data_IF_137676292170
#
_entry.id   IF_137676292170
#
_cell.length_a   1.000
_cell.length_b   1.000
_cell.length_c   1.000
_cell.angle_alpha   90.00
_cell.angle_beta   90.00
_cell.angle_gamma   90.00
#
_symmetry.space_group_name_H-M   'P 1'
#
loop_
_entity.id
_entity.type
_entity.pdbx_description
1 polymer ?
#
# COMPACT_ATOMS: atom_id res chain seq x y z
N UNK A 1 1.80 59.11 11.17
CA UNK A 1 0.73 57.64 10.55
C UNK A 1 1.71 56.42 10.67
N UNK A 2 1.99 55.84 11.47
CA UNK A 2 2.87 54.74 11.65
C UNK A 2 1.69 53.32 11.15
N UNK A 3 2.31 52.17 10.10
CA UNK A 3 2.12 51.95 9.98
C UNK A 3 2.23 50.50 11.09
N UNK A 4 1.35 50.08 11.57
CA UNK A 4 1.75 48.45 12.50
C UNK A 4 1.65 47.74 11.52
N UNK A 5 2.88 46.98 11.38
CA UNK A 5 3.21 45.70 10.64
C UNK A 5 2.70 44.63 11.74
N UNK A 6 1.09 44.41 11.53
CA UNK A 6 1.20 42.88 12.15
C UNK A 6 1.86 42.05 11.25
N UNK A 7 3.16 41.23 12.14
CA UNK A 7 3.97 39.97 11.65
C UNK A 7 3.51 39.45 12.46
N UNK A 8 2.36 38.41 11.33
CA UNK A 8 1.52 36.93 11.69
C UNK A 8 2.91 36.00 12.53
N UNK A 9 3.20 36.11 13.41
CA UNK A 9 4.37 34.97 13.82
C UNK A 9 3.51 33.74 13.43
N UNK A 10 4.49 33.05 12.53
CA UNK A 10 4.25 32.09 12.05
C UNK A 10 4.36 30.99 12.95
N UNK A 11 3.66 29.89 13.58
CA UNK A 11 3.52 28.85 14.16
C UNK A 11 4.87 28.13 14.26
N UNK A 12 5.47 27.81 14.76
CA UNK A 12 6.69 26.80 14.65
C UNK A 12 6.19 25.36 13.74
N UNK A 13 6.92 24.65 13.13
CA UNK A 13 6.77 23.41 13.22
C UNK A 13 7.03 22.52 14.15
N UNK A 14 6.07 21.71 14.44
CA UNK A 14 6.17 20.59 15.95
C UNK A 14 5.90 19.09 15.54
N UNK A 15 6.53 18.25 15.86
CA UNK A 15 6.52 16.85 15.90
C UNK A 15 6.16 16.28 16.71
N UNK A 16 5.10 15.60 16.51
CA UNK A 16 4.23 14.30 17.53
C UNK A 16 3.95 13.08 17.22
N UNK A 17 3.80 12.30 18.28
CA UNK A 17 3.27 10.91 17.79
C UNK A 17 1.92 11.19 17.24
N UNK A 18 1.97 10.40 16.28
CA UNK A 18 0.24 10.74 16.08
C UNK A 18 -0.32 9.26 16.38
N UNK A 19 -1.98 9.19 16.42
CA UNK A 19 -2.84 8.36 16.72
C UNK A 19 -3.65 7.52 16.03
N UNK A 20 -4.74 6.57 15.81
CA UNK A 20 -5.87 6.28 15.07
C UNK A 20 -6.55 7.70 14.98
N UNK A 21 -6.78 8.60 15.66
CA UNK A 21 -7.35 9.73 15.71
C UNK A 21 -7.19 10.61 14.54
N UNK A 22 -5.89 10.23 14.20
CA UNK A 22 -5.25 11.66 13.24
C UNK A 22 -5.45 11.11 11.81
N UNK A 23 -6.12 9.77 11.81
CA UNK A 23 -6.07 9.01 10.29
C UNK A 23 -6.59 9.94 9.36
N UNK A 24 -7.75 10.65 9.53
CA UNK A 24 -8.27 11.14 8.54
C UNK A 24 -7.46 12.77 8.28
N UNK A 25 -6.97 12.86 9.09
CA UNK A 25 -6.05 14.29 8.90
C UNK A 25 -4.66 13.68 8.33
N UNK A 26 -4.16 12.69 7.98
CA UNK A 26 -3.15 11.82 7.90
C UNK A 26 -3.61 11.62 6.24
N UNK A 27 -4.87 11.33 5.66
CA UNK A 27 -5.44 10.95 4.94
C UNK A 27 -5.33 12.16 3.64
N UNK A 28 -5.64 13.22 4.17
CA UNK A 28 -6.32 14.47 4.05
C UNK A 28 -4.45 15.34 3.10
N UNK A 29 -3.84 14.52 3.78
CA UNK A 29 -2.57 14.92 3.53
C UNK A 29 -2.16 14.41 2.50
N UNK A 30 -2.04 12.79 2.34
CA UNK A 30 -1.75 11.65 1.49
C UNK A 30 -2.33 12.58 0.46
N UNK A 31 -3.96 12.40 -0.10
CA UNK A 31 -4.24 12.93 -1.24
C UNK A 31 -3.89 13.86 -1.59
N UNK A 32 -3.94 15.42 -1.14
CA UNK A 32 -3.18 16.60 -1.38
C UNK A 32 -1.82 16.30 -2.07
N UNK A 33 -1.00 15.40 -1.36
CA UNK A 33 0.55 15.43 -2.08
C UNK A 33 0.52 14.51 -3.25
N UNK A 34 -0.30 13.61 -3.40
CA UNK A 34 -0.20 12.36 -4.29
C UNK A 34 -1.20 13.53 -5.46
N UNK A 35 -1.72 14.34 -5.15
CA UNK A 35 -2.36 15.07 -6.57
C UNK A 35 -1.33 15.94 -7.06
N UNK A 36 -0.63 16.38 -6.08
CA UNK A 36 0.31 17.26 -6.25
C UNK A 36 1.50 16.77 -7.04
N UNK A 37 1.42 15.37 -6.62
CA UNK A 37 3.00 14.18 -7.48
C UNK A 37 2.30 14.20 -8.93
N UNK A 38 1.03 13.54 -9.08
CA UNK A 38 0.39 13.30 -10.13
C UNK A 38 0.53 14.15 -11.12
N UNK A 39 0.37 15.32 -11.02
CA UNK A 39 0.57 16.88 -11.57
C UNK A 39 1.82 17.45 -12.44
N UNK A 40 2.45 16.84 -11.22
CA UNK A 40 3.92 17.33 -11.47
C UNK A 40 4.65 15.92 -12.01
N UNK A 41 4.10 15.05 -12.39
CA UNK A 41 4.80 13.94 -13.08
C UNK A 41 3.64 13.78 -14.43
N UNK A 42 2.91 14.44 -14.55
CA UNK A 42 1.88 14.29 -15.95
C UNK A 42 1.09 12.97 -16.24
N UNK A 43 0.42 12.51 -14.96
CA UNK A 43 -0.15 11.58 -15.00
C UNK A 43 -1.82 12.48 -14.70
N UNK A 44 -2.77 11.51 -15.23
CA UNK A 44 -4.32 11.77 -15.63
C UNK A 44 -5.14 11.58 -15.07
N UNK A 45 -4.71 11.02 -13.77
CA UNK A 45 -5.69 9.98 -12.85
C UNK A 45 -5.99 11.20 -11.92
N UNK A 46 -8.08 10.80 -11.79
CA UNK A 46 -8.61 12.04 -11.62
C UNK A 46 -8.53 12.08 -9.74
N UNK A 47 -7.65 13.36 -9.19
CA UNK A 47 -7.42 12.81 -7.68
C UNK A 47 -8.92 13.31 -7.02
N UNK A 48 -9.47 12.78 -5.90
CA UNK A 48 -10.84 12.92 -5.16
C UNK A 48 -10.66 14.46 -4.56
N UNK A 49 -9.66 15.38 -4.45
CA UNK A 49 -8.99 16.37 -3.42
C UNK A 49 -10.00 17.58 -3.95
N UNK A 50 -10.68 17.74 -5.30
CA UNK A 50 -11.05 18.61 -6.03
C UNK A 50 -12.51 18.22 -5.87
N UNK A 51 -13.46 17.43 -5.52
CA UNK A 51 -14.58 17.15 -4.95
C UNK A 51 -15.21 16.79 -3.62
N UNK A 52 -15.65 17.38 -3.10
CA UNK A 52 -15.61 16.94 -1.38
C UNK A 52 -16.68 15.09 -1.38
N UNK A 53 -17.61 14.79 -2.66
CA UNK A 53 -18.21 14.25 -2.15
C UNK A 53 -17.56 13.06 -2.48
N UNK A 54 -16.43 12.75 -3.86
CA UNK A 54 -15.51 12.54 -4.40
C UNK A 54 -14.92 11.90 -3.13
N UNK A 55 -14.23 12.98 -2.35
CA UNK A 55 -13.20 12.69 -1.50
C UNK A 55 -13.85 11.97 -0.02
N UNK A 56 -15.19 12.14 0.26
CA UNK A 56 -15.84 11.42 1.69
C UNK A 56 -16.18 10.04 0.68
N UNK A 57 -16.13 9.55 -0.11
CA UNK A 57 -16.46 7.87 -1.00
C UNK A 57 -15.12 7.40 -0.68
N UNK A 58 -13.87 8.09 -1.32
CA UNK A 58 -12.56 8.09 -0.64
C UNK A 58 -12.27 7.40 0.93
N UNK A 59 -12.48 8.60 1.24
CA UNK A 59 -12.09 8.08 2.71
C UNK A 59 -12.64 6.80 3.30
N UNK A 60 -14.38 6.22 2.93
CA UNK A 60 -14.95 5.60 3.52
C UNK A 60 -14.42 4.46 3.30
N UNK A 61 -13.72 4.50 1.44
CA UNK A 61 -13.45 3.23 1.21
C UNK A 61 -11.92 2.70 2.06
N UNK A 62 -11.27 3.39 2.55
CA UNK A 62 -10.19 3.83 2.57
C UNK A 62 -9.54 3.52 4.38
N UNK A 63 -10.37 3.98 4.79
CA UNK A 63 -10.39 4.07 6.72
C UNK A 63 -10.08 3.12 7.10
N UNK A 64 -10.61 2.10 6.99
CA UNK A 64 -10.04 0.55 7.61
C UNK A 64 -8.74 0.51 7.57
N UNK A 65 -8.42 0.99 6.13
CA UNK A 65 -6.79 1.01 6.30
C UNK A 65 -6.10 1.55 6.78
N UNK A 66 -6.32 2.81 7.26
CA UNK A 66 -5.34 3.70 7.73
C UNK A 66 -5.81 3.45 9.23
N UNK A 67 -7.04 3.31 9.65
CA UNK A 67 -6.97 2.82 11.06
C UNK A 67 -6.11 1.74 11.31
N UNK A 68 -6.54 0.68 10.86
CA UNK A 68 -5.67 -0.90 10.93
C UNK A 68 -3.85 -0.34 10.77
N UNK A 69 -3.45 0.48 10.07
CA UNK A 69 -2.10 1.04 9.90
C UNK A 69 -1.57 2.20 10.76
N UNK A 70 -2.78 3.08 11.15
CA UNK A 70 -2.62 3.73 12.99
C UNK A 70 -2.73 2.63 14.10
N UNK A 71 -3.21 1.76 14.15
CA UNK A 71 -3.31 0.37 15.40
C UNK A 71 -2.15 -0.08 15.53
N UNK A 72 -1.40 -0.58 14.08
CA UNK A 72 -0.51 -1.63 14.24
C UNK A 72 0.98 -0.95 13.80
N UNK A 73 1.06 0.09 13.93
CA UNK A 73 2.54 1.34 13.25
C UNK A 73 3.46 1.11 15.03
N UNK A 74 4.62 0.62 14.22
CA UNK A 74 5.31 0.67 15.29
C UNK A 74 5.94 2.31 15.43
N UNK A 75 6.06 2.84 14.17
CA UNK A 75 6.59 4.26 14.45
C UNK A 75 5.16 5.17 13.89
N UNK A 76 4.85 6.24 14.54
CA UNK A 76 3.87 7.38 13.39
C UNK A 76 3.99 8.35 14.20
N UNK A 77 4.64 9.40 12.92
CA UNK A 77 4.61 10.61 13.34
C UNK A 77 4.33 12.08 12.83
N UNK A 78 3.58 13.06 13.18
CA UNK A 78 3.13 14.05 12.32
C UNK A 78 3.89 14.89 12.54
N UNK A 79 3.88 15.99 11.52
CA UNK A 79 4.62 17.69 11.65
C UNK A 79 3.09 18.17 11.82
N UNK A 80 3.28 19.08 12.49
CA UNK A 80 2.52 20.25 12.45
C UNK A 80 2.70 21.60 12.67
N UNK A 81 1.84 22.55 11.87
CA UNK A 81 1.79 23.70 12.28
C UNK A 81 0.47 24.60 12.93
N UNK A 82 0.43 24.58 13.79
CA UNK A 82 -0.67 25.16 14.93
C UNK A 82 -1.61 23.78 14.95
N UNK A 83 -2.74 23.42 14.49
CA UNK A 83 -3.82 22.42 14.38
C UNK A 83 -3.37 22.21 13.27
N UNK A 84 -2.65 22.20 11.93
CA UNK A 84 -2.79 21.42 10.38
C UNK A 84 -1.80 20.61 10.89
N UNK A 85 -2.23 19.27 10.31
CA UNK A 85 -1.23 18.32 10.18
C UNK A 85 -0.40 18.47 8.60
N UNK A 86 1.14 19.01 8.52
CA UNK A 86 1.68 19.51 6.94
C UNK A 86 2.37 18.09 6.54
N UNK A 87 2.64 17.24 7.19
CA UNK A 87 3.13 15.97 6.69
C UNK A 87 3.01 14.98 7.98
N UNK A 88 3.54 13.32 7.65
CA UNK A 88 3.48 12.55 8.09
C UNK A 88 4.07 11.35 7.71
N UNK A 89 5.19 10.68 8.74
CA UNK A 89 5.38 9.21 8.39
C UNK A 89 4.99 8.36 9.26
N UNK A 90 5.36 6.96 9.06
CA UNK A 90 4.44 5.35 9.37
C UNK A 90 5.28 4.46 8.91
N UNK A 91 5.67 4.40 10.02
CA UNK A 91 6.28 2.09 9.90
C UNK A 91 5.46 1.66 10.81
N UNK A 92 5.59 -0.01 10.37
CA UNK A 92 5.00 -0.97 10.85
C UNK A 92 6.31 -1.81 10.91
N UNK A 93 6.17 -2.67 12.12
CA UNK A 93 7.29 -3.82 11.88
C UNK A 93 6.58 -5.02 11.66
N UNK A 94 7.15 -6.30 10.84
CA UNK A 94 6.24 -7.53 11.01
C UNK A 94 7.20 -8.83 11.07
N UNK A 95 7.27 -9.32 12.05
CA UNK A 95 8.40 -10.27 12.59
C UNK A 95 10.06 -9.94 12.01
N UNK A 96 10.32 -8.19 12.62
CA UNK A 96 11.60 -8.25 12.56
C UNK A 96 12.07 -7.72 11.06
N UNK A 97 11.07 -7.40 10.15
CA UNK A 97 11.08 -6.64 9.00
C UNK A 97 10.27 -5.58 9.35
N UNK A 98 11.45 -4.00 8.97
CA UNK A 98 10.14 -2.73 9.07
C UNK A 98 10.08 -2.25 7.70
N UNK A 99 8.58 -1.51 7.68
CA UNK A 99 7.98 -1.31 6.69
C UNK A 99 8.04 0.19 6.35
N UNK A 100 8.52 0.95 5.62
CA UNK A 100 7.98 2.32 5.77
C UNK A 100 6.52 2.57 5.31
N UNK A 101 5.65 2.43 5.61
CA UNK A 101 4.46 2.13 4.65
C UNK A 101 3.93 3.68 3.80
N UNK A 102 4.33 4.59 4.91
CA UNK A 102 4.40 6.48 4.25
C UNK A 102 5.14 7.37 4.94
N UNK A 103 5.21 8.33 3.74
CA UNK A 103 6.33 9.62 4.23
C UNK A 103 5.38 10.57 3.32
N UNK A 104 4.89 11.33 3.67
CA UNK A 104 4.47 12.66 2.74
C UNK A 104 4.33 13.60 3.84
N UNK A 105 4.09 15.18 3.01
CA UNK A 105 4.48 16.55 3.05
C UNK A 105 3.75 17.01 2.22
N UNK A 106 2.81 18.31 2.80
CA UNK A 106 2.19 19.07 1.48
C UNK A 106 3.27 19.78 0.75
N UNK A 107 2.75 20.13 -0.32
CA UNK A 107 3.39 20.53 -1.47
C UNK A 107 4.50 21.79 -0.73
N UNK A 108 3.12 22.79 -0.31
CA UNK A 108 4.03 24.06 0.30
C UNK A 108 4.93 23.96 1.38
N UNK A 109 5.20 22.46 1.33
CA UNK A 109 6.32 22.26 2.98
C UNK A 109 7.20 21.31 3.05
N UNK A 110 7.34 21.05 1.33
CA UNK A 110 8.48 20.36 0.64
C UNK A 110 9.81 21.35 0.46
N UNK A 111 10.91 20.36 0.61
CA UNK A 111 12.14 21.18 0.61
C UNK A 111 12.38 21.87 1.57
N UNK A 112 11.63 21.97 3.01
CA UNK A 112 11.57 22.14 3.86
C UNK A 112 13.05 21.67 5.17
N UNK A 113 13.19 20.64 4.71
CA UNK A 113 13.93 19.09 5.62
C UNK A 113 12.57 18.69 6.42
N UNK A 114 11.52 18.60 6.41
CA UNK A 114 10.43 18.21 7.01
C UNK A 114 10.15 16.60 6.60
N UNK A 115 10.46 16.04 5.54
CA UNK A 115 10.40 14.68 5.37
C UNK A 115 12.03 14.08 5.63
N UNK A 116 13.06 14.77 5.49
CA UNK A 116 14.38 14.32 6.22
C UNK A 116 13.84 13.88 8.05
N UNK A 117 13.49 15.44 8.52
CA UNK A 117 13.01 14.65 9.70
C UNK A 117 11.92 14.11 10.34
N UNK A 118 11.16 13.57 9.55
CA UNK A 118 9.70 12.52 9.69
C UNK A 118 10.83 11.18 9.54
N UNK A 119 11.14 11.19 8.59
CA UNK A 119 11.82 9.91 7.81
C UNK A 119 12.93 9.25 9.04
N UNK A 120 13.29 10.37 9.62
CA UNK A 120 14.63 9.93 10.88
C UNK A 120 14.12 9.41 11.80
N UNK A 121 12.97 9.42 12.28
CA UNK A 121 11.72 8.81 13.52
C UNK A 121 11.27 7.93 12.82
N UNK A 122 11.02 7.36 12.12
CA UNK A 122 10.25 6.48 11.61
C UNK A 122 11.09 5.23 10.88
N UNK A 123 12.20 5.77 10.51
CA UNK A 123 13.48 4.50 9.99
C UNK A 123 14.72 5.32 11.05
N UNK A 124 14.47 4.85 12.32
CA UNK A 124 16.22 5.21 12.83
C UNK A 124 17.15 4.17 12.43
N UNK A 125 18.57 4.84 12.46
CA UNK A 125 19.31 4.58 11.58
C UNK A 125 20.32 3.44 12.29
N UNK A 126 19.46 3.06 13.55
CA UNK A 126 20.84 1.73 14.70
C UNK A 126 19.69 0.66 14.62
N UNK A 127 18.37 0.50 13.61
CA UNK A 127 17.80 -0.48 13.89
C UNK A 127 18.50 -1.71 12.81
N UNK A 128 18.37 -2.76 13.42
CA UNK A 128 19.33 -4.10 12.75
C UNK A 128 18.25 -4.93 12.00
N UNK A 129 17.24 -4.29 11.96
CA UNK A 129 16.13 -5.13 11.23
C UNK A 129 15.98 -4.79 9.85
N UNK A 130 15.37 -5.79 8.88
CA UNK A 130 15.46 -5.70 7.65
C UNK A 130 14.62 -4.60 7.44
N UNK A 131 14.83 -4.00 6.29
CA UNK A 131 13.86 -2.35 5.59
C UNK A 131 13.46 -2.33 4.42
N UNK A 132 12.19 -2.16 4.04
CA UNK A 132 11.88 -1.91 2.67
C UNK A 132 10.92 -1.06 2.67
N UNK A 133 10.48 -0.76 1.69
CA UNK A 133 9.41 0.74 1.24
C UNK A 133 9.02 0.43 0.13
N UNK A 134 7.72 0.48 -0.93
CA UNK A 134 7.42 0.79 -1.88
C UNK A 134 7.58 2.76 -2.43
N UNK A 135 8.64 2.86 -3.19
CA UNK A 135 8.78 4.53 -3.32
C UNK A 135 8.46 4.70 -5.16
N UNK A 136 7.69 5.57 -5.29
CA UNK A 136 6.79 6.40 -6.19
C UNK A 136 8.28 6.96 -7.05
N UNK A 137 8.34 7.26 -8.53
CA UNK A 137 9.40 7.70 -9.15
C UNK A 137 9.28 9.26 -8.65
N UNK A 138 9.73 9.96 -7.86
CA UNK A 138 9.62 11.10 -7.16
C UNK A 138 10.91 11.10 -7.19
N UNK A 139 11.59 11.51 -7.52
CA UNK A 139 13.60 12.42 -7.26
C UNK A 139 14.06 12.52 -5.77
N UNK A 140 13.33 13.73 -5.51
CA UNK A 140 13.52 13.76 -3.92
C UNK A 140 13.28 13.07 -3.18
N UNK A 141 12.24 12.53 -3.10
CA UNK A 141 11.67 10.80 -2.04
C UNK A 141 12.69 10.28 -2.41
N UNK A 142 12.76 9.31 -3.74
CA UNK A 142 14.37 8.63 -3.86
C UNK A 142 15.69 9.24 -3.41
N UNK A 143 15.87 10.36 -3.43
CA UNK A 143 17.02 10.72 -2.96
C UNK A 143 17.35 10.90 -1.68
N UNK A 144 16.49 10.66 -1.00
CA UNK A 144 16.05 10.95 0.81
C UNK A 144 16.60 9.35 1.13
N UNK A 145 15.83 8.04 0.29
CA UNK A 145 15.75 7.45 0.38
C UNK A 145 17.46 6.59 0.24
N UNK A 146 18.44 6.86 -0.60
CA UNK A 146 19.12 6.64 -1.27
C UNK A 146 19.69 7.01 0.01
N UNK A 147 20.19 8.23 0.72
CA UNK A 147 21.01 8.63 1.60
C UNK A 147 20.67 7.91 3.41
N UNK A 148 19.73 6.99 3.05
CA UNK A 148 19.61 6.29 4.14
C UNK A 148 19.71 4.64 3.75
N UNK A 149 20.76 4.49 2.96
CA UNK A 149 20.72 2.75 2.74
C UNK A 149 19.80 2.24 2.20
N UNK A 150 18.87 3.10 1.61
CA UNK A 150 17.80 1.94 0.89
C UNK A 150 18.17 2.51 -0.53
N UNK A 151 18.31 0.98 -1.28
CA UNK A 151 18.47 1.14 -2.76
C UNK A 151 17.35 0.19 -3.72
N UNK A 152 17.20 1.06 -4.76
CA UNK A 152 16.06 0.06 -5.49
C UNK A 152 16.53 -1.50 -5.70
N UNK A 153 15.59 -2.37 -5.71
CA UNK A 153 15.81 -3.95 -6.34
C UNK A 153 15.15 -4.40 -7.16
N UNK A 154 13.50 -3.59 -7.64
CA UNK A 154 12.60 -4.42 -9.01
C UNK A 154 11.63 -3.05 -8.79
N UNK A 155 11.13 -2.85 -9.75
CA UNK A 155 10.74 -1.63 -10.34
C UNK A 155 9.01 -2.76 -9.60
N UNK A 156 7.66 -2.09 -9.47
CA UNK A 156 6.37 -2.96 -9.40
C UNK A 156 5.34 -1.86 -9.96
N UNK A 157 4.91 -2.40 -10.81
CA UNK A 157 3.81 -1.88 -11.73
C UNK A 157 2.56 -1.89 -11.46
N UNK A 158 1.61 -1.68 -11.45
CA UNK A 158 -0.04 -1.74 -10.99
C UNK A 158 -0.61 -2.52 -12.63
N UNK A 159 -1.28 -3.10 -12.72
CA UNK A 159 -1.83 -3.76 -13.79
C UNK A 159 -3.17 -3.79 -13.58
N UNK A 160 -3.50 -3.60 -14.47
CA UNK A 160 -5.38 -3.42 -14.42
C UNK A 160 -6.08 -3.46 -15.57
N UNK A 161 -7.74 -4.16 -15.76
CA UNK A 161 -8.26 -3.85 -16.76
C UNK A 161 -9.73 -4.37 -15.78
N UNK A 162 -10.98 -3.74 -16.94
CA UNK A 162 -12.35 -3.94 -16.16
C UNK A 162 -12.55 -6.10 -16.20
N UNK A 163 -12.76 -6.21 -15.24
CA UNK A 163 -12.51 -7.83 -14.67
C UNK A 163 -13.69 -8.75 -16.06
N UNK A 164 -13.22 -9.39 -16.19
CA UNK A 164 -14.19 -10.44 -17.45
C UNK A 164 -14.45 -11.90 -16.79
N UNK A 165 -15.68 -12.35 -17.13
CA UNK A 165 -15.64 -13.64 -16.81
C UNK A 165 -14.98 -14.63 -17.55
N UNK A 166 -13.87 -15.19 -17.23
CA UNK A 166 -13.25 -16.13 -17.92
C UNK A 166 -13.63 -17.52 -17.63
N UNK A 167 -13.12 -18.61 -18.59
CA UNK A 167 -12.91 -20.12 -18.86
C UNK A 167 -12.55 -20.74 -17.84
N UNK A 168 -13.09 -20.87 -16.44
CA UNK A 168 -11.97 -22.13 -16.17
C UNK A 168 -10.73 -22.03 -16.68
N UNK A 169 -9.56 -21.94 -15.99
CA UNK A 169 -8.40 -22.61 -16.64
C UNK A 169 -7.46 -24.04 -16.02
N UNK A 170 -7.58 -24.72 -17.25
CA UNK A 170 -7.31 -26.22 -16.27
C UNK A 170 -6.02 -26.13 -15.29
N UNK A 171 -6.10 -26.96 -14.30
CA UNK A 171 -5.03 -26.95 -13.38
C UNK A 171 -5.33 -27.50 -12.17
N UNK A 172 -4.25 -28.20 -11.62
CA UNK A 172 -4.75 -28.79 -10.67
C UNK A 172 -4.54 -28.43 -9.08
N UNK A 173 -5.12 -27.43 -9.01
CA UNK A 173 -5.12 -26.19 -8.38
C UNK A 173 -6.73 -26.65 -7.57
N UNK A 174 -6.79 -26.85 -6.32
CA UNK A 174 -8.25 -26.69 -5.40
C UNK A 174 -8.06 -25.58 -4.99
N UNK A 175 -8.82 -25.23 -5.21
CA UNK A 175 -9.41 -23.84 -4.56
C UNK A 175 -10.39 -23.45 -3.55
N UNK A 176 -10.03 -23.01 -2.06
CA UNK A 176 -10.87 -22.79 -1.07
C UNK A 176 -11.18 -21.51 -0.69
N UNK A 177 -12.25 -20.90 -0.47
CA UNK A 177 -12.66 -19.60 0.19
C UNK A 177 -11.98 -19.63 1.70
N UNK A 178 -11.04 -18.54 2.07
CA UNK A 178 -10.33 -18.87 3.10
C UNK A 178 -11.49 -18.11 4.23
N UNK A 179 -11.53 -18.72 5.11
CA UNK A 179 -12.52 -18.08 6.76
C UNK A 179 -11.65 -17.46 7.43
N UNK A 180 -12.19 -16.54 8.27
CA UNK A 180 -11.32 -16.09 9.36
C UNK A 180 -11.21 -16.74 10.19
N UNK A 181 -10.28 -17.60 10.05
CA UNK A 181 -9.73 -18.48 11.27
C UNK A 181 -8.46 -18.49 11.90
N UNK A 182 -8.21 -19.23 12.55
CA UNK A 182 -6.37 -19.37 13.08
C UNK A 182 -5.80 -20.46 11.96
N UNK A 183 -6.66 -21.22 11.89
CA UNK A 183 -5.82 -22.22 10.48
C UNK A 183 -5.60 -21.22 9.50
N UNK A 184 -6.12 -20.51 8.89
CA UNK A 184 -6.01 -19.94 7.51
C UNK A 184 -4.98 -18.96 7.81
N UNK A 185 -4.92 -18.12 8.82
CA UNK A 185 -3.70 -17.36 8.89
C UNK A 185 -2.92 -17.84 9.27
N UNK A 186 -2.58 -19.31 10.07
CA UNK A 186 -1.37 -19.84 10.50
C UNK A 186 -0.64 -20.49 8.59
N UNK A 187 -1.49 -20.65 8.32
CA UNK A 187 -1.20 -20.97 6.60
C UNK A 187 -0.68 -20.30 5.99
N UNK A 188 -1.14 -18.97 5.66
CA UNK A 188 -0.38 -18.06 4.95
C UNK A 188 0.34 -17.25 5.63
N UNK A 189 0.77 -17.23 6.61
CA UNK A 189 1.86 -16.85 7.60
C UNK A 189 2.83 -17.51 7.38
N UNK A 190 2.70 -19.32 7.48
CA UNK A 190 3.99 -19.75 7.62
C UNK A 190 4.50 -20.07 5.20
N UNK A 191 3.13 -19.87 4.87
CA UNK A 191 3.96 -19.09 3.17
C UNK A 191 4.59 -18.11 3.22
N UNK A 192 3.97 -16.76 3.75
CA UNK A 192 4.77 -15.64 4.08
C UNK A 192 5.75 -15.57 4.76
N UNK A 193 6.06 -16.66 5.45
CA UNK A 193 7.68 -16.98 5.62
C UNK A 193 8.68 -17.74 5.08
N UNK A 194 7.62 -18.67 4.07
CA UNK A 194 8.68 -19.58 2.91
C UNK A 194 9.03 -18.38 1.53
N UNK A 195 8.20 -17.48 1.64
CA UNK A 195 8.98 -16.70 0.02
C UNK A 195 9.46 -14.95 0.73
N UNK A 196 8.86 -14.68 2.07
CA UNK A 196 9.11 -13.38 2.54
C UNK A 196 9.89 -13.27 3.24
N UNK A 197 10.28 -14.28 3.62
CA UNK A 197 11.24 -14.40 5.03
C UNK A 197 10.47 -13.67 6.11
N UNK A 198 9.38 -13.62 6.34
CA UNK A 198 8.88 -12.77 7.64
C UNK A 198 7.38 -13.08 7.76
N UNK A 199 6.47 -13.16 8.54
CA UNK A 199 5.01 -13.30 8.99
C UNK A 199 4.38 -12.22 8.74
N UNK A 200 3.01 -12.37 8.58
CA UNK A 200 2.56 -11.05 8.14
C UNK A 200 0.84 -11.16 9.17
N UNK A 201 0.96 -11.86 9.77
CA UNK A 201 -0.03 -12.34 10.69
C UNK A 201 -1.28 -11.85 10.97
N UNK A 202 -0.91 -9.95 11.15
CA UNK A 202 -1.46 -8.76 11.83
C UNK A 202 -2.59 -8.48 10.39
N UNK A 203 -1.83 -8.68 9.64
CA UNK A 203 -2.17 -7.85 8.24
C UNK A 203 -3.34 -8.48 8.21
N UNK A 204 -3.11 -10.65 7.55
CA UNK A 204 -3.66 -11.20 7.40
C UNK A 204 -5.10 -11.10 7.97
N UNK A 205 -5.06 -10.89 9.14
CA UNK A 205 -6.26 -10.75 10.02
C UNK A 205 -6.72 -9.99 9.83
N UNK A 206 -6.71 -8.83 9.25
CA UNK A 206 -6.95 -8.15 8.95
C UNK A 206 -7.82 -7.50 7.49
N UNK A 207 -7.04 -8.05 6.26
CA UNK A 207 -7.12 -8.39 5.11
C UNK A 207 -8.36 -8.99 4.51
N UNK A 208 -8.66 -10.58 5.35
CA UNK A 208 -9.57 -11.58 5.81
C UNK A 208 -10.90 -11.03 6.07
N UNK A 209 -11.01 -9.78 6.84
CA UNK A 209 -12.15 -9.17 7.08
C UNK A 209 -12.82 -7.71 6.10
N UNK A 210 -11.75 -7.79 5.20
CA UNK A 210 -11.84 -7.02 4.18
C UNK A 210 -12.38 -6.81 2.59
N UNK A 211 -11.03 -8.50 2.45
CA UNK A 211 -11.79 -9.02 1.26
C UNK A 211 -11.97 -10.32 1.56
N UNK A 212 -12.41 -11.18 0.21
CA UNK A 212 -12.28 -12.93 0.27
C UNK A 212 -11.54 -12.84 0.00
N UNK A 213 -10.80 -13.82 1.02
CA UNK A 213 -9.53 -14.52 0.87
C UNK A 213 -9.66 -15.78 0.15
N UNK A 214 -8.75 -16.74 -0.41
CA UNK A 214 -8.82 -17.87 -1.02
C UNK A 214 -7.15 -18.46 -0.80
N UNK A 215 -7.46 -19.75 -0.37
CA UNK A 215 -6.39 -20.28 -0.43
C UNK A 215 -6.05 -21.71 -1.36
N UNK A 216 -5.06 -22.25 -2.10
CA UNK A 216 -4.79 -22.50 -3.31
C UNK A 216 -4.04 -24.18 -2.84
N UNK A 217 -4.88 -25.48 -2.81
CA UNK A 217 -3.81 -26.62 -2.85
C UNK A 217 -3.90 -27.38 -4.13
N UNK A 218 -2.32 -27.99 -3.87
CA UNK A 218 -1.76 -28.67 -4.80
C UNK A 218 -1.93 -30.21 -3.95
N UNK A 219 -2.57 -31.26 -4.13
CA UNK A 219 -2.49 -32.80 -4.00
C UNK A 219 -2.97 -32.47 -2.21
N UNK A 220 -3.77 -31.24 -1.76
CA UNK A 220 -4.34 -31.30 -0.43
C UNK A 220 -3.43 -30.50 0.43
N UNK A 221 -2.07 -30.08 -0.59
CA UNK A 221 -1.24 -29.03 0.37
C UNK A 221 -1.00 -27.38 -0.38
N UNK A 222 -1.35 -26.26 0.77
CA UNK A 222 -1.30 -25.43 0.46
C UNK A 222 0.35 -24.99 -0.27
N UNK A 223 -0.61 -24.26 -1.38
CA UNK A 223 0.71 -23.97 -2.49
C UNK A 223 0.32 -22.22 -2.51
N UNK A 224 -0.58 -21.79 -2.38
CA UNK A 224 -0.60 -20.07 -2.71
C UNK A 224 -1.99 -19.50 -1.96
N UNK A 225 -2.06 -18.07 -1.43
CA UNK A 225 -3.55 -17.51 -1.34
C UNK A 225 -3.10 -16.26 -2.09
N UNK A 226 -4.64 -15.55 -1.91
CA UNK A 226 -4.99 -14.46 -2.70
C UNK A 226 -5.96 -13.70 -2.11
N UNK A 227 -6.15 -12.39 -1.95
CA UNK A 227 -7.49 -11.31 -1.81
C UNK A 227 -8.15 -11.14 -2.74
N UNK A 228 -9.68 -11.44 -3.29
CA UNK A 228 -10.36 -10.33 -4.15
C UNK A 228 -11.08 -9.16 -3.33
N UNK A 229 -11.07 -8.20 -4.00
CA UNK A 229 -12.07 -7.39 -3.39
C UNK A 229 -12.37 -5.76 -4.36
N UNK A 230 -12.45 -5.05 -3.56
CA UNK A 230 -12.38 -3.57 -3.92
C UNK A 230 -10.96 -3.51 -4.28
N UNK A 231 -9.92 -3.32 -3.69
CA UNK A 231 -8.69 -3.54 -3.77
C UNK A 231 -8.24 -5.07 -4.18
N UNK A 232 -7.70 -6.20 -4.69
CA UNK A 232 -7.31 -7.57 -5.21
C UNK A 232 -6.02 -7.57 -4.69
N UNK A 233 -5.55 -8.70 -3.97
CA UNK A 233 -4.50 -8.84 -4.03
C UNK A 233 -4.00 -8.80 -2.50
N UNK A 234 -2.60 -8.83 -1.61
CA UNK A 234 -1.68 -9.57 -2.37
C UNK A 234 -1.92 -10.82 -2.51
N UNK A 235 -1.40 -11.64 -3.35
CA UNK A 235 -1.31 -12.41 -3.69
C UNK A 235 0.02 -13.46 -3.84
N UNK A 236 0.20 -14.53 -3.62
CA UNK A 236 1.67 -14.91 -3.19
C UNK A 236 1.42 -16.67 -3.15
N UNK A 237 2.12 -17.47 -4.43
CA UNK A 237 2.25 -18.41 -4.88
C UNK A 237 3.61 -18.75 -4.40
N UNK A 238 3.70 -20.64 -4.24
CA UNK A 238 4.76 -20.80 -3.51
C UNK A 238 6.14 -21.36 -5.39
N UNK A 239 4.78 -21.68 -6.53
CA UNK A 239 4.93 -21.79 -8.05
C UNK A 239 4.83 -20.52 -8.54
N UNK A 240 5.58 -20.11 -9.37
CA UNK A 240 5.21 -18.85 -10.44
C UNK A 240 4.01 -19.54 -11.66
N UNK A 241 4.51 -20.60 -12.05
CA UNK A 241 3.73 -21.40 -12.63
C UNK A 241 2.22 -21.71 -12.63
N UNK A 242 1.54 -21.18 -11.21
CA UNK A 242 0.23 -21.06 -11.25
C UNK A 242 -0.09 -19.78 -10.89
N UNK A 243 0.94 -18.32 -11.63
CA UNK A 243 0.06 -17.64 -11.57
C UNK A 243 -0.83 -17.65 -12.72
N UNK A 244 -0.96 -17.90 -13.98
CA UNK A 244 -1.91 -17.87 -14.98
C UNK A 244 -3.35 -18.60 -14.55
N UNK A 245 -3.39 -19.36 -13.47
CA UNK A 245 -4.83 -20.28 -12.98
C UNK A 245 -5.00 -19.39 -12.25
N UNK A 246 -4.35 -18.69 -11.31
CA UNK A 246 -4.75 -17.67 -9.51
C UNK A 246 -5.03 -16.45 -10.44
N UNK A 247 -5.16 -15.93 -11.72
CA UNK A 247 -5.23 -14.49 -11.82
C UNK A 247 -6.36 -14.90 -12.55
N UNK A 248 -6.60 -16.04 -13.53
CA UNK A 248 -7.83 -16.37 -14.15
C UNK A 248 -8.93 -16.67 -13.02
N UNK A 249 -8.62 -16.94 -11.91
CA UNK A 249 -9.65 -17.23 -11.23
C UNK A 249 -9.97 -16.23 -10.52
N UNK A 250 -8.78 -15.12 -10.14
CA UNK A 250 -9.03 -13.88 -8.99
C UNK A 250 -9.89 -12.78 -9.94
N UNK A 251 -9.64 -13.03 -11.43
CA UNK A 251 -10.58 -11.37 -12.31
C UNK A 251 -11.64 -12.17 -12.43
N UNK A 252 -11.80 -13.59 -12.59
CA UNK A 252 -13.85 -14.42 -12.56
C UNK A 252 -14.17 -13.83 -11.05
N UNK A 253 -13.60 -14.41 -10.45
CA UNK A 253 -14.48 -13.43 -9.03
C UNK A 253 -14.41 -12.11 -8.94
N UNK A 254 -13.40 -11.50 -9.52
CA UNK A 254 -13.75 -10.21 -9.22
C UNK A 254 -14.96 -9.54 -9.88
N UNK A 255 -14.82 -10.31 -11.29
CA UNK A 255 -16.24 -10.20 -12.03
C UNK A 255 -17.40 -10.87 -11.00
N UNK A 256 -17.58 -11.74 -10.88
CA UNK A 256 -18.47 -12.53 -10.30
C UNK A 256 -19.30 -11.40 -8.77
N UNK A 257 -18.20 -10.73 -8.54
CA UNK A 257 -18.92 -9.70 -7.52
C UNK A 257 -19.44 -8.05 -7.90
N UNK A 258 -19.47 -7.94 -9.53
CA UNK A 258 -19.36 -7.07 -9.93
C UNK A 258 -18.61 -6.06 -9.87
N UNK A 259 -18.03 -6.06 -9.87
CA UNK A 259 -16.64 -5.29 -9.83
C UNK A 259 -16.66 -4.67 -11.00
N UNK A 260 -16.11 -3.22 -11.21
CA UNK A 260 -15.70 -2.46 -12.45
C UNK A 260 -14.20 -2.65 -12.67
N UNK A 261 -13.35 -3.30 -11.67
CA UNK A 261 -12.02 -2.76 -11.59
C UNK A 261 -11.52 -4.22 -11.10
N UNK A 262 -10.55 -4.71 -12.02
CA UNK A 262 -9.17 -5.90 -11.57
C UNK A 262 -8.55 -4.80 -11.15
N UNK A 263 -7.24 -4.95 -10.42
CA UNK A 263 -5.70 -4.47 -10.54
C UNK A 263 -5.22 -5.07 -9.48
N UNK A 264 -4.06 -5.03 -9.53
CA UNK A 264 -2.90 -5.90 -8.63
C UNK A 264 -1.60 -5.12 -8.89
N UNK A 265 -0.48 -4.62 -7.83
CA UNK A 265 0.89 -4.27 -8.13
C UNK A 265 1.54 -5.57 -8.21
N UNK A 266 2.34 -5.65 -8.86
CA UNK A 266 3.24 -6.75 -9.75
C UNK A 266 4.84 -6.51 -10.01
N UNK A 267 5.29 -6.95 -9.10
CA UNK A 267 6.97 -7.21 -9.07
C UNK A 267 7.69 -7.58 -10.74
N UNK A 268 8.21 -6.64 -11.48
CA UNK A 268 8.29 -7.26 -12.77
C UNK A 268 9.64 -8.25 -12.53
N UNK A 269 10.19 -8.80 -11.46
CA UNK A 269 10.93 -10.00 -12.11
C UNK A 269 10.09 -11.22 -11.49
N UNK A 270 8.79 -11.04 -11.05
CA UNK A 270 7.81 -12.32 -11.56
C UNK A 270 7.07 -12.14 -12.98
N UNK A 271 8.00 -12.70 -13.77
CA UNK A 271 8.04 -12.62 -15.26
C UNK A 271 7.01 -13.55 -15.60
N UNK A 272 6.39 -14.48 -15.04
CA UNK A 272 4.77 -15.61 -15.43
C UNK A 272 3.81 -14.44 -15.39
N UNK A 273 4.26 -13.68 -13.75
CA UNK A 273 2.78 -12.95 -13.73
C UNK A 273 2.34 -12.05 -14.85
N UNK A 274 3.65 -10.90 -14.99
CA UNK A 274 3.40 -10.09 -15.96
C UNK A 274 2.93 -10.65 -17.59
N UNK A 275 3.97 -11.50 -17.93
CA UNK A 275 3.48 -11.64 -19.26
C UNK A 275 2.02 -12.70 -19.58
N UNK A 276 1.37 -12.82 -18.31
CA UNK A 276 -0.06 -13.74 -18.23
C UNK A 276 -0.78 -12.23 -18.55
N UNK A 277 -0.65 -11.26 -17.69
CA UNK A 277 -1.25 -10.14 -17.41
C UNK A 277 -0.99 -8.86 -19.17
N UNK A 278 0.01 -9.29 -19.61
CA UNK A 278 0.40 -8.13 -20.81
C UNK A 278 -0.47 -9.05 -22.19
N UNK A 279 -0.13 -10.49 -22.05
CA UNK A 279 -0.74 -11.49 -23.22
C UNK A 279 -2.53 -11.43 -22.56
N UNK A 280 -2.80 -11.06 -21.77
CA UNK A 280 -4.61 -10.98 -21.30
C UNK A 280 -5.16 -9.61 -21.60
N UNK A 281 -4.32 -8.63 -22.26
CA UNK A 281 -4.76 -7.38 -22.19
C UNK A 281 -4.99 -5.93 -20.98
N UNK A 282 -4.27 -6.73 -20.18
CA UNK A 282 -4.30 -5.63 -18.53
C UNK A 282 -3.62 -4.43 -19.15
N UNK A 283 -3.71 -3.24 -18.82
CA UNK A 283 -3.31 -1.84 -19.02
C UNK A 283 -1.85 -1.78 -18.08
N UNK A 284 -0.74 -1.14 -17.77
CA UNK A 284 0.02 -0.60 -16.88
C UNK A 284 -0.51 0.48 -16.68
N UNK A 285 -0.89 0.61 -15.26
CA UNK A 285 -0.46 2.36 -14.78
C UNK A 285 0.92 2.49 -14.23
N UNK A 286 0.97 3.69 -14.17
CA UNK A 286 2.20 4.58 -13.44
C UNK A 286 2.07 5.27 -12.27
#
# INVERSE_FOLDING_TARGET
MTRSSTSAHESPIRFQPGSAADSYAVFLVFERSYADLTRRLGMTEPTSVADPAALARTWAARRSMYDHLAATADHFWLAKRGDETVGFARSIVRDGVRLLTELFVLPGWQSSGLGRELLARVLPAQATERRWLLATTDLPAQALYLKRGLYPRFSVYYFWRQPRQLPTRESDLAIEAATPSAAAIQIMGDMDTRLLDHRRDVDHRWLIGQRQGYLYHRAGRPVGYGYVGQTSGPFLLLDEADFPAVLTHAEGEAARQGRSHFGLEVPVVNHRAVNYLLSNGFCIDR
#
